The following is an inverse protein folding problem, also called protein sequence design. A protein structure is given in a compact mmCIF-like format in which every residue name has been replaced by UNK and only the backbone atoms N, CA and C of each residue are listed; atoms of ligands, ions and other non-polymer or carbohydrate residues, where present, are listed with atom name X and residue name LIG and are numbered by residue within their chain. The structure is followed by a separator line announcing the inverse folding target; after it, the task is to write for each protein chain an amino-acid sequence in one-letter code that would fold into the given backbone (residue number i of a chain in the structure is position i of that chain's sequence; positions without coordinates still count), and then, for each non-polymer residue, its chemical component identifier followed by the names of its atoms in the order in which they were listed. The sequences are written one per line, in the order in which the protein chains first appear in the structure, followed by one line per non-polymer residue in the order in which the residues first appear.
data_IF_082529434687
#
_entry.id   IF_082529434687
#
_cell.length_a   1.000
_cell.length_b   1.000
_cell.length_c   1.000
_cell.angle_alpha   90.00
_cell.angle_beta   90.00
_cell.angle_gamma   90.00
#
_symmetry.space_group_name_H-M   'P 1'
#
loop_
_entity.id
_entity.type
_entity.pdbx_description
1 polymer ?
#
# COMPACT_ATOMS: atom_id res chain seq x y z
N UNK A 1 -15.31 16.00 18.58
CA UNK A 1 -14.32 14.90 19.56
C UNK A 1 -14.26 15.61 21.09
N UNK A 2 -14.25 14.75 22.00
CA UNK A 2 -14.28 15.45 23.23
C UNK A 2 -12.56 15.28 23.88
N UNK A 3 -12.06 14.75 23.34
CA UNK A 3 -10.72 14.82 24.04
C UNK A 3 -9.85 15.64 23.14
N UNK A 4 -8.69 16.11 24.17
CA UNK A 4 -7.30 17.59 23.27
C UNK A 4 -6.15 16.56 23.49
N UNK A 5 -6.07 15.09 23.80
CA UNK A 5 -4.87 14.60 23.59
C UNK A 5 -4.93 13.86 23.17
N UNK A 6 -3.83 12.87 22.38
CA UNK A 6 -4.18 12.06 21.81
C UNK A 6 -2.50 10.88 21.76
N UNK A 7 -2.46 9.89 22.09
CA UNK A 7 -1.29 9.40 22.67
C UNK A 7 -1.63 7.61 21.92
N UNK A 8 -0.55 7.38 21.14
CA UNK A 8 -0.27 6.36 19.95
C UNK A 8 0.74 5.58 20.65
N UNK A 9 0.46 4.22 21.01
CA UNK A 9 1.08 2.91 20.92
C UNK A 9 1.68 2.70 19.43
N UNK A 10 2.82 2.32 18.88
CA UNK A 10 3.05 2.31 17.77
C UNK A 10 2.91 3.17 16.49
N UNK A 11 3.37 4.38 16.76
CA UNK A 11 3.17 5.68 16.39
C UNK A 11 3.69 5.51 14.77
N UNK A 12 4.75 5.14 14.68
CA UNK A 12 5.72 5.28 13.44
C UNK A 12 5.39 4.34 12.79
N UNK A 13 4.32 3.15 12.83
CA UNK A 13 3.05 2.59 11.81
C UNK A 13 2.52 3.49 10.63
N UNK A 14 2.71 3.09 9.15
CA UNK A 14 2.43 3.91 8.50
C UNK A 14 1.04 4.60 8.49
N UNK A 15 0.12 4.18 9.10
CA UNK A 15 -1.54 3.98 9.15
C UNK A 15 -1.60 4.75 10.71
N UNK A 16 -0.71 4.51 11.55
CA UNK A 16 -0.89 5.47 12.68
C UNK A 16 -0.25 6.71 12.55
N UNK A 17 0.98 6.90 11.87
CA UNK A 17 1.41 7.90 11.30
C UNK A 17 0.64 9.30 10.76
N UNK A 18 -0.39 8.70 10.04
CA UNK A 18 -0.97 9.45 9.05
C UNK A 18 -2.02 10.20 10.57
N UNK A 19 -2.78 8.87 11.55
CA UNK A 19 -3.49 9.22 12.20
C UNK A 19 -2.75 10.50 13.05
N UNK A 20 -1.66 10.38 13.04
CA UNK A 20 -0.70 11.21 14.19
C UNK A 20 -0.62 12.68 13.60
N UNK A 21 -0.24 12.95 12.44
CA UNK A 21 -0.17 13.78 11.73
C UNK A 21 -1.73 15.00 11.06
N UNK A 22 -2.84 13.81 11.47
CA UNK A 22 -4.31 14.45 11.39
C UNK A 22 -4.56 14.85 12.50
N UNK A 23 -4.52 14.69 13.55
CA UNK A 23 -4.28 15.33 14.97
C UNK A 23 -3.59 16.28 15.23
N UNK A 24 -2.47 16.27 14.73
CA UNK A 24 -1.57 17.37 15.30
C UNK A 24 -2.14 18.37 14.38
N UNK A 25 -2.35 18.36 13.21
CA UNK A 25 -3.42 19.36 12.23
C UNK A 25 -4.81 20.04 12.44
N UNK A 26 -5.08 19.10 13.37
CA UNK A 26 -6.44 19.56 14.19
C UNK A 26 -6.26 20.13 15.53
N UNK A 27 -5.03 20.50 15.57
CA UNK A 27 -4.37 21.23 17.00
C UNK A 27 -4.62 20.47 18.25
N UNK A 28 -4.41 19.36 17.56
CA UNK A 28 -4.64 18.19 19.46
C UNK A 28 -2.83 17.97 20.04
N UNK A 29 -2.96 17.69 20.92
CA UNK A 29 -1.33 17.12 21.26
C UNK A 29 -0.98 16.09 20.94
N UNK A 30 -0.43 15.49 20.39
CA UNK A 30 0.31 14.58 20.04
C UNK A 30 1.39 13.58 20.94
N UNK A 31 0.82 12.57 21.65
CA UNK A 31 2.19 11.87 22.14
C UNK A 31 2.01 10.20 21.73
N UNK A 32 3.53 9.60 21.79
CA UNK A 32 3.11 8.04 21.79
C UNK A 32 4.91 7.26 21.86
N UNK A 33 4.35 5.78 21.59
CA UNK A 33 5.53 4.92 21.73
C UNK A 33 5.87 4.17 20.51
N UNK A 34 7.20 4.35 20.09
CA UNK A 34 7.70 3.19 18.71
C UNK A 34 8.90 2.13 19.43
N UNK A 35 8.63 1.31 19.18
CA UNK A 35 9.74 -0.19 19.41
C UNK A 35 11.22 1.26 18.56
N UNK A 36 11.10 1.12 17.11
CA UNK A 36 12.08 1.89 16.73
C UNK A 36 11.89 3.37 16.54
N UNK A 37 13.15 4.02 16.03
CA UNK A 37 12.74 5.07 15.42
C UNK A 37 13.26 4.80 13.75
N UNK A 38 12.64 6.03 13.35
CA UNK A 38 12.51 5.59 11.74
C UNK A 38 12.57 6.89 11.42
N UNK A 39 12.15 7.24 10.08
CA UNK A 39 12.34 8.33 8.97
C UNK A 39 10.82 9.27 9.33
N UNK A 40 9.63 7.87 9.54
CA UNK A 40 8.27 8.65 9.85
C UNK A 40 8.44 9.01 10.94
N UNK A 41 8.69 8.37 12.77
CA UNK A 41 8.68 8.59 13.51
C UNK A 41 9.60 10.42 13.82
N UNK A 42 11.02 10.77 13.15
CA UNK A 42 11.48 11.70 13.14
C UNK A 42 10.79 12.76 12.52
N UNK A 43 10.18 12.88 11.37
CA UNK A 43 9.20 13.77 10.21
C UNK A 43 7.81 14.03 11.45
N UNK A 44 7.26 13.16 12.59
CA UNK A 44 6.05 13.33 13.43
C UNK A 44 6.95 13.88 14.75
N UNK A 45 7.95 14.22 15.06
CA UNK A 45 8.66 14.67 16.21
C UNK A 45 9.29 15.72 15.70
N UNK A 46 9.32 16.34 14.22
CA UNK A 46 9.70 17.54 13.80
C UNK A 46 8.27 18.54 13.68
N UNK A 47 7.15 17.79 13.43
CA UNK A 47 5.34 18.13 13.23
C UNK A 47 5.02 18.10 14.54
N UNK A 48 5.58 18.38 15.58
CA UNK A 48 5.42 18.31 17.31
C UNK A 48 5.03 17.01 18.19
N UNK A 49 4.97 15.95 17.64
CA UNK A 49 4.66 14.66 18.10
C UNK A 49 5.96 14.61 19.39
N UNK A 50 5.55 14.02 20.55
CA UNK A 50 6.05 13.28 21.77
C UNK A 50 6.82 12.72 21.83
N UNK A 51 7.87 11.53 21.27
CA UNK A 51 7.73 10.08 20.84
C UNK A 51 9.30 9.62 21.62
N UNK A 52 8.40 8.25 22.11
CA UNK A 52 9.73 7.39 22.74
C UNK A 52 9.67 6.23 22.73
N UNK A 53 10.92 5.78 22.37
CA UNK A 53 11.20 3.87 22.16
C UNK A 53 11.35 3.67 23.47
N UNK A 54 11.16 3.68 24.57
CA UNK A 54 11.20 2.38 25.52
C UNK A 54 9.87 1.97 26.08
N UNK A 55 9.89 1.16 26.28
CA UNK A 55 8.51 0.41 26.97
C UNK A 55 8.53 0.67 28.77
N UNK A 56 8.29 1.69 28.90
CA UNK A 56 8.49 2.60 30.46
C UNK A 56 7.45 3.15 30.36
N UNK A 57 6.04 3.08 31.33
CA UNK A 57 5.19 4.19 32.01
C UNK A 57 5.92 5.69 32.70
N UNK A 58 6.87 5.65 32.93
CA UNK A 58 7.12 6.82 33.19
C UNK A 58 7.56 7.83 32.09
N UNK A 59 7.97 7.23 30.98
CA UNK A 59 8.10 8.13 30.06
C UNK A 59 7.18 8.81 29.31
N UNK A 60 5.66 7.89 29.89
CA UNK A 60 4.67 9.18 29.21
C UNK A 60 4.45 9.67 30.20
N UNK A 61 3.85 11.22 29.45
CA UNK A 61 4.28 12.93 29.75
C UNK A 61 3.32 12.76 30.21
N UNK A 62 3.18 13.65 31.41
CA UNK A 62 2.13 13.81 32.57
C UNK A 62 0.88 14.27 32.15
N UNK A 63 0.76 15.37 31.05
CA UNK A 63 -0.22 15.69 30.35
C UNK A 63 -0.90 14.52 29.81
N UNK A 64 -0.59 13.90 29.47
CA UNK A 64 -1.51 12.35 28.66
C UNK A 64 -2.05 11.68 29.82
N UNK A 65 -1.77 11.54 31.31
CA UNK A 65 -1.80 10.68 32.48
C UNK A 65 -3.30 11.30 32.76
N UNK A 66 -4.40 11.95 32.26
CA UNK A 66 -5.63 12.74 32.49
C UNK A 66 -6.42 11.91 31.64
N UNK A 67 -7.21 11.11 31.81
CA UNK A 67 -8.30 9.88 31.08
C UNK A 67 -9.39 10.88 30.63
N UNK A 68 -9.60 11.98 30.87
CA UNK A 68 -10.91 12.66 30.55
C UNK A 68 -10.67 13.68 29.39
N UNK A 69 -9.17 13.94 29.25
CA UNK A 69 -8.66 14.81 28.23
C UNK A 69 -7.90 14.40 26.95
N UNK A 70 -7.52 12.46 27.32
CA UNK A 70 -6.70 12.01 26.66
C UNK A 70 -7.77 10.59 25.74
N UNK A 71 -7.67 10.37 24.62
CA UNK A 71 -7.34 8.92 23.98
C UNK A 71 -6.11 8.07 23.87
N UNK A 72 -6.59 7.09 24.15
CA UNK A 72 -5.02 6.30 23.62
C UNK A 72 -5.64 5.73 22.12
N UNK A 73 -4.42 5.33 20.86
CA UNK A 73 -4.76 5.04 20.02
C UNK A 73 -3.56 3.80 19.55
N UNK A 74 -3.84 3.03 19.57
CA UNK A 74 -2.84 1.47 19.47
C UNK A 74 -3.34 1.01 17.96
N UNK A 75 -1.90 0.02 17.61
CA UNK A 75 -1.77 -0.88 16.60
C UNK A 75 -2.03 -2.64 17.01
N UNK A 76 -2.55 -3.24 16.38
CA UNK A 76 -2.60 -4.53 16.91
C UNK A 76 -0.98 -5.51 16.65
N UNK A 77 -0.23 -4.57 16.27
CA UNK A 77 1.48 -5.07 16.71
C UNK A 77 2.15 -4.68 17.90
N UNK A 78 1.41 -3.73 18.50
CA UNK A 78 1.72 -3.62 19.88
C UNK A 78 1.45 -5.25 20.77
N UNK A 79 2.12 -5.89 21.53
CA UNK A 79 1.84 -6.74 22.73
C UNK A 79 1.07 -6.59 23.78
N UNK A 80 0.16 -7.36 23.46
CA UNK A 80 -1.28 -7.75 24.38
C UNK A 80 -0.35 -7.23 26.38
N UNK A 81 0.48 -7.23 26.05
CA UNK A 81 1.86 -7.38 27.96
C UNK A 81 2.60 -6.28 27.91
N UNK A 82 2.50 -4.86 26.75
CA UNK A 82 3.30 -4.01 26.44
C UNK A 82 2.59 -3.08 28.04
N UNK A 83 3.60 -2.56 29.03
CA UNK A 83 3.50 -2.36 29.77
C UNK A 83 2.91 -0.87 29.99
N UNK A 84 2.65 -0.06 28.97
CA UNK A 84 2.32 1.42 28.70
C UNK A 84 0.62 0.68 28.31
N UNK A 85 0.27 -0.38 27.52
CA UNK A 85 -0.84 -0.42 27.40
C UNK A 85 -2.06 -0.86 28.37
N UNK A 86 -1.11 -2.10 28.96
CA UNK A 86 -1.75 -2.66 30.29
C UNK A 86 -1.87 -1.19 31.53
N UNK A 87 -1.23 -0.39 31.35
CA UNK A 87 -1.07 0.81 32.23
C UNK A 87 -2.19 1.71 31.76
N UNK A 88 -2.56 1.83 30.59
CA UNK A 88 -3.53 2.80 30.21
C UNK A 88 -4.99 2.02 30.34
N UNK A 89 -5.12 0.71 30.21
CA UNK A 89 -6.19 0.12 30.51
C UNK A 89 -6.61 -0.06 31.62
N UNK A 90 -5.66 -0.61 32.55
CA UNK A 90 -5.67 -0.38 34.13
C UNK A 90 -6.31 0.38 34.91
N UNK A 91 -5.93 1.91 34.17
CA UNK A 91 -6.35 2.85 34.71
C UNK A 91 -7.20 3.52 34.15
N UNK A 92 -8.56 3.11 33.50
CA UNK A 92 -9.65 3.41 32.82
C UNK A 92 -9.73 4.66 31.81
N UNK A 93 -8.78 4.35 30.95
CA UNK A 93 -8.73 5.39 29.76
C UNK A 93 -9.54 4.42 28.56
N UNK A 94 -9.83 5.57 27.61
CA UNK A 94 -10.66 5.05 26.26
C UNK A 94 -9.45 4.83 25.55
N UNK A 95 -9.66 3.42 24.98
CA UNK A 95 -8.62 2.84 24.35
C UNK A 95 -8.54 2.22 23.62
N UNK A 96 -8.41 2.53 21.84
CA UNK A 96 -8.98 2.31 20.67
C UNK A 96 -8.03 1.58 20.13
N UNK A 97 -8.79 1.17 18.78
CA UNK A 97 -7.84 0.57 17.30
C UNK A 97 -7.68 1.69 16.65
N UNK A 98 -6.51 1.76 15.94
CA UNK A 98 -6.17 2.20 15.03
C UNK A 98 -7.68 2.04 14.34
N UNK A 99 -7.86 1.32 13.45
CA UNK A 99 -9.32 1.14 12.88
C UNK A 99 -10.58 1.76 13.47
N UNK A 100 -10.91 1.66 14.23
CA UNK A 100 -11.89 2.47 15.01
C UNK A 100 -11.73 4.00 15.01
N UNK A 101 -10.53 4.31 15.72
CA UNK A 101 -10.55 5.73 15.21
C UNK A 101 -10.64 6.33 13.59
N UNK A 102 -10.33 5.10 12.54
CA UNK A 102 -10.48 6.09 11.52
C UNK A 102 -11.87 6.04 11.01
N UNK A 103 -12.58 4.81 11.88
CA UNK A 103 -14.05 4.97 11.48
C UNK A 103 -14.47 6.05 12.37
N UNK A 104 -14.23 6.50 13.21
CA UNK A 104 -15.15 7.83 13.83
C UNK A 104 -14.36 9.14 13.21
N UNK A 105 -13.46 9.10 12.31
CA UNK A 105 -13.03 10.40 11.50
C UNK A 105 -14.25 10.35 9.95
N UNK A 106 -13.98 9.08 9.95
CA UNK A 106 -14.99 8.67 8.08
C UNK A 106 -16.76 9.11 9.08
N UNK A 107 -17.00 8.83 9.83
CA UNK A 107 -18.09 10.05 10.51
C UNK A 107 -18.67 11.56 9.41
N UNK A 108 -19.70 11.10 9.20
CA UNK A 108 -19.73 12.67 8.40
C UNK A 108 -19.12 12.76 7.04
N UNK A 109 -18.17 12.21 6.56
CA UNK A 109 -17.48 12.19 5.39
C UNK A 109 -18.66 11.54 4.49
N UNK A 110 -18.38 12.23 2.80
CA UNK A 110 -18.72 11.17 1.65
C UNK A 110 -17.31 10.09 2.01
N UNK A 111 -17.02 9.07 2.19
CA UNK A 111 -15.79 7.93 2.38
C UNK A 111 -15.95 7.01 0.76
N UNK A 112 -15.28 7.26 0.30
CA UNK A 112 -14.32 6.34 -0.83
C UNK A 112 -12.99 5.17 -0.58
N UNK A 113 -13.62 4.39 -0.22
CA UNK A 113 -12.78 2.91 0.06
C UNK A 113 -12.57 2.33 -1.01
N UNK A 114 -11.35 1.83 -0.47
CA UNK A 114 -10.51 0.97 -1.67
C UNK A 114 -9.94 -0.57 -1.11
N UNK A 115 -11.16 -1.69 -0.97
CA UNK A 115 -10.29 -2.66 -0.98
C UNK A 115 -10.33 -3.61 -1.28
N UNK A 116 -9.33 -4.77 -0.99
CA UNK A 116 -8.90 -6.15 -1.98
C UNK A 116 -7.57 -6.61 -1.33
N UNK A 117 -7.44 -7.64 -1.59
CA UNK A 117 -5.66 -8.34 -1.03
C UNK A 117 -4.89 -7.51 -1.85
N UNK A 118 -5.00 -7.21 -3.11
CA UNK A 118 -3.55 -6.66 -4.05
C UNK A 118 -4.52 -5.10 -4.17
N UNK A 119 -3.48 -4.10 -5.01
CA UNK A 119 -3.66 -2.96 -5.37
C UNK A 119 -3.97 -2.38 -4.37
N UNK A 120 -4.57 -2.16 -3.50
CA UNK A 120 -5.57 -1.24 -2.44
C UNK A 120 -4.40 0.14 -2.38
N UNK A 121 -3.35 0.06 -2.01
CA UNK A 121 -2.44 1.37 -1.36
C UNK A 121 -2.14 2.17 -2.95
N UNK A 122 -1.67 1.52 -4.22
CA UNK A 122 -1.99 2.36 -5.00
C UNK A 122 -3.28 2.85 -6.01
N UNK A 123 -4.33 2.32 -5.86
CA UNK A 123 -5.64 2.33 -5.83
C UNK A 123 -6.07 3.46 -5.07
N UNK A 124 -5.91 3.64 -3.99
CA UNK A 124 -6.38 4.78 -3.06
C UNK A 124 -5.58 5.88 -3.24
N UNK A 125 -4.15 5.78 -3.29
CA UNK A 125 -3.14 7.03 -3.74
C UNK A 125 -3.97 7.30 -5.31
N UNK A 126 -3.98 6.78 -6.38
CA UNK A 126 -4.51 7.12 -7.19
C UNK A 126 -6.24 8.25 -7.32
N UNK A 127 -6.51 7.30 -6.38
CA UNK A 127 -8.27 8.00 -5.96
C UNK A 127 -8.37 9.12 -5.54
N UNK A 128 -7.34 9.50 -4.69
CA UNK A 128 -6.87 11.17 -3.96
C UNK A 128 -6.29 12.16 -5.00
N UNK A 129 -5.33 11.46 -5.38
CA UNK A 129 -5.02 12.30 -6.81
C UNK A 129 -6.09 12.67 -7.62
N UNK A 130 -6.40 12.22 -8.53
CA UNK A 130 -7.60 12.25 -8.89
C UNK A 130 -8.69 13.29 -8.51
N UNK A 131 -9.35 12.84 -7.00
CA UNK A 131 -10.41 14.02 -6.50
C UNK A 131 -9.82 15.15 -6.32
N UNK A 132 -8.38 15.05 -5.81
CA UNK A 132 -7.89 16.70 -5.81
C UNK A 132 -7.84 17.07 -7.38
N UNK A 133 -7.79 16.79 -8.77
CA UNK A 133 -7.57 17.12 -9.29
C UNK A 133 -8.71 17.19 -10.30
N UNK A 134 -10.17 16.20 -10.28
CA UNK A 134 -11.13 16.57 -10.83
C UNK A 134 -11.96 17.28 -9.89
N UNK A 135 -12.02 17.24 -8.79
CA UNK A 135 -13.33 18.06 -7.64
C UNK A 135 -12.56 18.76 -6.92
N UNK A 136 -12.00 19.07 -6.75
CA UNK A 136 -10.55 20.31 -5.96
C UNK A 136 -10.11 19.54 -4.72
N UNK A 137 -10.67 18.44 -4.42
CA UNK A 137 -9.65 17.99 -2.73
C UNK A 137 -10.49 17.14 -1.74
N UNK A 138 -9.85 16.84 -0.87
CA UNK A 138 -10.56 15.97 0.27
C UNK A 138 -9.46 15.28 0.76
N UNK A 139 -9.67 14.83 2.17
CA UNK A 139 -8.73 14.12 2.85
C UNK A 139 -8.72 12.57 2.53
N UNK A 140 -7.81 11.77 2.69
CA UNK A 140 -6.79 10.64 2.40
C UNK A 140 -6.23 10.40 3.51
N UNK A 141 -6.64 8.75 3.54
CA UNK A 141 -5.48 8.24 4.49
C UNK A 141 -5.16 6.97 3.62
N UNK A 142 -3.91 7.36 3.53
CA UNK A 142 -3.18 6.26 2.77
C UNK A 142 -2.26 4.76 3.40
N UNK A 143 -2.40 4.15 2.70
CA UNK A 143 -0.95 2.83 3.28
C UNK A 143 0.41 2.66 2.78
N UNK A 144 0.38 3.81 2.11
CA UNK A 144 1.96 4.35 1.49
C UNK A 144 2.35 5.67 1.60
N UNK A 145 3.16 6.26 1.14
CA UNK A 145 4.22 7.55 0.95
C UNK A 145 3.49 7.80 -0.71
N UNK A 146 2.66 8.77 -0.64
CA UNK A 146 2.09 9.12 -1.93
C UNK A 146 3.87 9.94 -1.94
N UNK A 147 4.02 9.89 -3.88
CA UNK A 147 5.39 10.78 -4.40
C UNK A 147 4.61 11.86 -4.77
N UNK A 148 3.56 12.11 -5.09
CA UNK A 148 2.54 13.48 -5.55
C UNK A 148 2.20 13.87 -4.55
N UNK A 149 1.94 13.49 -3.21
CA UNK A 149 1.79 14.37 -1.98
C UNK A 149 3.04 14.23 -1.19
N UNK A 150 3.80 13.79 -1.15
CA UNK A 150 5.32 13.40 -0.47
C UNK A 150 4.57 12.73 1.12
N UNK A 151 3.90 12.43 1.11
CA UNK A 151 2.84 11.69 2.62
C UNK A 151 2.11 10.86 2.41
N UNK A 152 1.93 10.17 3.71
CA UNK A 152 0.71 9.31 3.96
C UNK A 152 -0.67 9.60 4.35
N UNK A 153 -0.48 10.97 4.27
CA UNK A 153 -2.03 11.51 4.85
C UNK A 153 -2.02 12.72 3.83
N UNK A 154 -3.14 13.13 3.26
CA UNK A 154 -4.20 13.92 2.33
C UNK A 154 -4.91 14.82 3.58
N UNK A 155 -4.53 16.03 3.41
CA UNK A 155 -5.90 16.90 3.88
C UNK A 155 -6.48 17.80 2.60
N UNK A 156 -7.39 18.33 2.86
CA UNK A 156 -8.24 19.05 2.01
C UNK A 156 -9.47 19.53 2.72
N UNK A 157 -10.20 20.67 2.12
CA UNK A 157 -11.77 21.43 3.11
C UNK A 157 -12.48 20.09 2.42
N UNK A 158 -12.57 19.45 1.21
CA UNK A 158 -13.58 18.93 1.10
C UNK A 158 -14.52 17.84 1.49
N UNK A 159 -15.49 17.45 1.53
CA UNK A 159 -16.17 16.37 2.60
C UNK A 159 -16.17 15.00 2.28
N UNK A 160 -15.20 14.96 0.93
CA UNK A 160 -14.67 13.56 0.70
C UNK A 160 -13.59 13.09 1.27
N UNK A 161 -13.63 11.71 1.56
CA UNK A 161 -12.61 11.03 2.48
C UNK A 161 -12.34 9.67 1.66
N UNK A 162 -11.23 9.82 1.04
CA UNK A 162 -10.62 8.24 0.40
C UNK A 162 -9.81 7.76 1.13
N UNK A 163 -10.07 6.33 1.36
CA UNK A 163 -9.24 5.49 2.45
C UNK A 163 -8.89 4.33 2.02
N UNK A 164 -7.67 3.68 2.30
CA UNK A 164 -7.32 2.19 1.79
C UNK A 164 -8.11 1.18 2.88
N UNK A 165 -9.57 0.47 2.61
CA UNK A 165 -9.83 -0.48 3.54
C UNK A 165 -8.69 -1.84 3.45
N UNK A 166 -8.38 -1.74 5.17
CA UNK A 166 -7.50 -3.00 4.95
C UNK A 166 -7.84 -4.31 5.48
N UNK A 167 -8.44 -5.15 5.14
CA UNK A 167 -8.49 -6.57 5.61
C UNK A 167 -7.78 -7.06 6.40
N UNK A 168 -6.56 -7.02 6.74
CA UNK A 168 -6.14 -7.42 7.92
C UNK A 168 -6.44 -7.17 9.27
N UNK A 169 -6.34 -8.32 10.46
CA UNK A 169 -7.68 -8.15 12.03
C UNK A 169 -8.86 -7.83 11.20
N UNK A 170 -10.00 -7.56 9.88
CA UNK A 170 -10.71 -7.24 9.78
C UNK A 170 -11.40 -5.52 10.11
N UNK A 171 -9.79 -4.90 9.77
CA UNK A 171 -10.19 -3.66 10.33
C UNK A 171 -11.20 -2.86 9.67
N UNK A 172 -11.31 -2.94 7.77
CA UNK A 172 -12.13 -2.23 7.39
C UNK A 172 -13.56 -2.99 7.35
N UNK A 173 -13.90 -3.82 8.40
CA UNK A 173 -15.46 -3.73 8.91
C UNK A 173 -15.49 -2.49 10.23
N UNK A 174 -15.04 -1.38 9.94
CA UNK A 174 -15.49 -0.37 10.90
C UNK A 174 -15.35 1.07 9.81
N UNK A 175 -15.44 0.41 8.72
CA UNK A 175 -15.91 1.92 7.61
C UNK A 175 -17.11 1.61 7.37
N UNK A 176 -18.17 2.49 6.70
CA UNK A 176 -19.33 2.64 6.13
C UNK A 176 -19.27 3.40 4.83
N UNK A 177 -18.60 3.05 3.69
CA UNK A 177 -18.27 3.74 2.87
C UNK A 177 -19.74 4.08 1.97
N UNK A 178 -20.06 5.23 1.18
CA UNK A 178 -20.42 6.15 0.28
C UNK A 178 -20.37 4.88 -1.19
N UNK A 179 -19.11 4.82 -1.35
CA UNK A 179 -18.76 4.22 -2.46
C UNK A 179 -17.66 3.36 -2.26
N UNK A 180 -17.27 1.80 -2.60
CA UNK A 180 -16.38 0.99 -2.53
C UNK A 180 -15.99 0.42 -3.63
N UNK A 181 -15.00 0.53 -3.74
CA UNK A 181 -13.92 -0.90 -4.47
C UNK A 181 -13.80 -2.07 -4.18
N UNK A 182 -13.95 -3.47 -4.55
CA UNK A 182 -12.88 -4.35 -4.28
C UNK A 182 -12.24 -4.92 -5.65
N UNK A 183 -10.99 -4.83 -5.35
CA UNK A 183 -9.69 -5.64 -6.22
C UNK A 183 -9.59 -6.70 -6.59
N UNK A 184 -9.54 -7.44 -5.48
CA UNK A 184 -9.61 -9.01 -5.29
C UNK A 184 -9.97 -9.41 -3.81
N UNK A 185 -10.40 -10.57 -3.97
CA UNK A 185 -10.67 -11.70 -2.52
C UNK A 185 -9.61 -12.83 -2.18
N UNK A 186 -7.99 -12.76 -2.91
CA UNK A 186 -7.69 -14.04 -2.93
C UNK A 186 -7.01 -14.35 -0.94
N UNK A 187 -6.35 -15.55 -1.31
CA UNK A 187 -6.40 -16.51 0.09
C UNK A 187 -5.46 -15.55 0.88
N UNK A 188 -5.06 -14.67 1.58
CA UNK A 188 -4.32 -13.88 2.20
C UNK A 188 -4.50 -13.61 3.62
N UNK A 189 -3.61 -13.52 4.72
CA UNK A 189 -3.68 -13.39 5.81
C UNK A 189 -4.50 -14.63 6.68
N UNK A 190 -4.42 -15.73 6.17
CA UNK A 190 -4.79 -17.14 6.42
C UNK A 190 -4.59 -17.53 8.01
N UNK A 191 -3.42 -16.64 8.91
CA UNK A 191 -2.85 -16.93 10.03
C UNK A 191 -4.30 -15.95 10.97
N UNK A 192 -4.78 -15.13 10.15
CA UNK A 192 -5.77 -14.78 10.65
C UNK A 192 -7.23 -14.93 10.47
N UNK A 193 -7.55 -15.56 9.26
CA UNK A 193 -8.68 -15.77 8.77
C UNK A 193 -9.46 -17.02 8.54
N UNK A 194 -8.21 -18.23 8.86
CA UNK A 194 -7.88 -19.33 8.58
C UNK A 194 -8.40 -20.39 7.37
N UNK A 195 -9.39 -19.53 6.55
CA UNK A 195 -9.92 -20.26 5.25
C UNK A 195 -10.05 -18.84 4.14
N UNK A 196 -9.82 -19.49 3.07
CA UNK A 196 -10.39 -18.72 1.87
C UNK A 196 -11.80 -17.82 2.06
N UNK A 197 -12.67 -19.26 2.28
CA UNK A 197 -13.60 -18.72 2.50
C UNK A 197 -14.13 -18.01 3.71
N UNK A 198 -13.73 -17.72 4.73
CA UNK A 198 -13.59 -16.82 5.59
C UNK A 198 -13.16 -15.41 5.31
N UNK A 199 -11.78 -15.42 4.26
CA UNK A 199 -11.45 -13.66 3.40
C UNK A 199 -12.79 -13.16 2.82
N UNK A 200 -13.11 -14.33 2.36
CA UNK A 200 -14.29 -14.39 1.35
C UNK A 200 -15.79 -13.63 1.76
N UNK A 201 -16.13 -14.07 3.35
CA UNK A 201 -17.21 -13.83 3.84
C UNK A 201 -16.83 -12.36 4.11
N UNK A 202 -15.35 -12.15 4.55
CA UNK A 202 -15.21 -10.68 5.62
C UNK A 202 -15.76 -9.74 4.32
N UNK A 203 -14.79 -9.89 3.17
CA UNK A 203 -15.04 -8.92 2.26
C UNK A 203 -16.71 -8.55 1.59
N UNK A 204 -17.67 -10.01 2.04
CA UNK A 204 -19.18 -9.68 1.49
C UNK A 204 -19.80 -9.06 3.04
N UNK A 205 -19.09 -9.37 4.18
CA UNK A 205 -19.64 -8.30 5.40
C UNK A 205 -19.18 -6.78 4.87
N UNK A 206 -18.27 -6.39 4.29
CA UNK A 206 -17.50 -4.84 4.24
C UNK A 206 -18.82 -4.59 3.24
N UNK A 207 -19.07 -5.62 2.00
CA UNK A 207 -19.67 -4.71 1.33
C UNK A 207 -21.18 -4.25 1.58
N UNK A 208 -21.80 -5.56 2.55
CA UNK A 208 -23.13 -5.26 3.09
C UNK A 208 -22.99 -3.97 4.26
N UNK A 209 -21.81 -2.78 4.26
CA UNK A 209 -21.56 -1.65 5.37
C UNK A 209 -21.55 -0.67 4.22
N UNK A 210 -21.94 -0.97 2.74
CA UNK A 210 -21.80 0.45 2.00
C UNK A 210 -23.22 0.66 2.18
N UNK A 211 -23.30 1.94 2.31
CA UNK A 211 -24.41 2.92 2.81
C UNK A 211 -25.59 2.53 1.57
N UNK A 212 -27.00 3.18 2.23
CA UNK A 212 -28.07 2.74 0.97
C UNK A 212 -27.99 4.54 -0.12
N UNK A 213 -27.95 3.98 -0.93
CA UNK A 213 -27.52 4.47 -2.14
C UNK A 213 -26.14 4.73 -2.56
N UNK A 214 -25.46 4.10 -2.03
CA UNK A 214 -23.83 3.46 -2.42
C UNK A 214 -23.82 3.06 -3.69
N UNK A 215 -22.59 2.97 -4.23
CA UNK A 215 -21.91 1.96 -5.38
C UNK A 215 -20.94 0.69 -4.78
N UNK A 216 -20.54 -0.16 -4.80
CA UNK A 216 -19.71 -1.12 -5.43
C UNK A 216 -18.99 -0.70 -6.62
N UNK A 217 -17.97 -0.73 -6.87
CA UNK A 217 -17.19 -0.88 -8.09
C UNK A 217 -16.41 -2.35 -7.65
N UNK A 218 -16.58 -3.98 -8.58
CA UNK A 218 -16.22 -4.69 -8.17
C UNK A 218 -15.41 -5.39 -9.39
N UNK A 219 -14.30 -5.88 -9.23
CA UNK A 219 -13.38 -6.54 -9.80
C UNK A 219 -14.21 -7.82 -11.06
N UNK A 220 -14.15 -7.72 -12.10
CA UNK A 220 -14.62 -8.92 -13.02
C UNK A 220 -13.64 -10.56 -12.51
N UNK A 221 -14.56 -11.20 -12.03
CA UNK A 221 -14.40 -12.52 -11.57
C UNK A 221 -14.20 -12.28 -9.81
N UNK A 222 -14.11 -11.70 -9.20
CA UNK A 222 -13.96 -11.57 -7.21
C UNK A 222 -15.35 -11.94 -7.28
N UNK A 223 -15.47 -13.39 -6.78
CA UNK A 223 -16.16 -14.27 -6.19
C UNK A 223 -16.48 -13.76 -5.01
N UNK A 224 -17.36 -13.52 -4.59
CA UNK A 224 -17.95 -12.60 -2.66
C UNK A 224 -18.74 -12.77 -3.11
N UNK A 225 -20.06 -13.00 -2.01
CA UNK A 225 -21.65 -12.73 -2.01
C UNK A 225 -21.97 -11.17 -1.93
N UNK A 226 -22.93 -10.55 -2.42
CA UNK A 226 -22.93 -8.97 -2.51
C UNK A 226 -24.51 -8.88 -2.04
N UNK A 227 -24.79 -9.15 -0.66
CA UNK A 227 -25.81 -8.99 0.30
C UNK A 227 -26.28 -7.65 0.90
N UNK A 228 -26.34 -6.85 -0.14
CA UNK A 228 -26.76 -5.65 -0.05
C UNK A 228 -27.60 -4.94 -1.61
N UNK A 229 -28.56 -5.00 -1.42
CA UNK A 229 -29.93 -4.58 -2.29
C UNK A 229 -30.11 -3.17 -2.52
N UNK A 230 -29.80 -2.34 -1.49
CA UNK A 230 -29.58 -0.64 -1.65
C UNK A 230 -28.70 -0.02 -1.96
N UNK A 231 -27.87 -1.05 -2.95
CA UNK A 231 -26.36 -0.09 -3.97
C UNK A 231 -26.13 -0.43 -5.19
N UNK A 232 -25.86 0.45 -6.56
CA UNK A 232 -25.54 -0.15 -7.27
C UNK A 232 -24.42 -0.70 -7.52
N UNK A 233 -23.84 -1.51 -8.12
CA UNK A 233 -23.20 -2.85 -8.63
C UNK A 233 -22.17 -2.51 -9.84
N UNK A 234 -21.01 -1.98 -9.96
CA UNK A 234 -20.23 -1.91 -11.48
C UNK A 234 -19.66 -3.26 -11.15
N UNK A 235 -18.54 -3.49 -12.08
CA UNK A 235 -17.79 -4.36 -12.59
C UNK A 235 -16.92 -3.24 -13.39
N UNK A 236 -15.27 -3.75 -13.19
CA UNK A 236 -14.30 -3.10 -13.74
C UNK A 236 -13.16 -4.38 -14.37
N UNK A 237 -12.57 -4.23 -15.39
CA UNK A 237 -11.19 -5.38 -15.49
C UNK A 237 -10.38 -4.08 -16.11
N UNK A 238 -9.15 -4.86 -16.49
CA UNK A 238 -7.91 -4.56 -17.21
C UNK A 238 -8.70 -4.49 -18.49
N UNK A 239 -8.89 -5.13 -19.09
CA UNK A 239 -9.21 -5.20 -20.52
C UNK A 239 -10.45 -6.29 -21.46
N UNK A 240 -11.20 -6.80 -20.54
CA UNK A 240 -12.46 -7.64 -20.41
C UNK A 240 -13.37 -6.83 -20.72
N UNK A 241 -14.05 -6.81 -22.03
CA UNK A 241 -15.62 -5.93 -21.79
C UNK A 241 -16.79 -6.52 -20.52
N UNK A 242 -17.17 -4.84 -19.87
CA UNK A 242 -17.63 -5.48 -18.54
C UNK A 242 -18.28 -3.40 -18.34
N UNK A 243 -18.84 -2.76 -17.41
CA UNK A 243 -19.16 -1.80 -17.01
C UNK A 243 -17.95 -0.52 -17.14
N UNK A 244 -16.86 -1.19 -16.99
CA UNK A 244 -15.31 -0.23 -16.68
C UNK A 244 -14.17 -1.19 -17.38
N UNK A 245 -13.86 -0.51 -18.44
CA UNK A 245 -12.20 -1.58 -18.72
C UNK A 245 -11.49 -0.13 -19.70
N UNK A 246 -10.01 -1.19 -19.82
CA UNK A 246 -9.65 -0.47 -21.00
C UNK A 246 -9.75 -1.06 -22.22
N UNK A 247 -9.08 -0.11 -23.54
CA UNK A 247 -9.25 -0.65 -24.55
C UNK A 247 -8.15 -0.10 -25.22
N UNK A 248 -7.57 -0.20 -26.33
CA UNK A 248 -6.02 0.14 -26.89
C UNK A 248 -5.21 0.18 -25.95
N UNK A 249 -4.50 -0.31 -25.57
CA UNK A 249 -3.58 -0.38 -25.22
C UNK A 249 -2.06 -0.23 -25.49
N UNK A 250 -1.84 0.48 -25.71
CA UNK A 250 -0.41 0.37 -26.31
C UNK A 250 1.02 0.68 -25.52
N UNK A 251 1.66 0.56 -26.37
CA UNK A 251 3.16 0.66 -25.50
C UNK A 251 3.65 1.96 -25.58
N UNK A 252 3.99 3.31 -25.19
CA UNK A 252 4.46 4.28 -25.40
C UNK A 252 6.29 4.34 -24.93
N UNK A 253 6.51 3.01 -25.13
CA UNK A 253 7.75 2.84 -24.52
C UNK A 253 8.39 2.89 -22.94
N UNK A 254 9.29 2.59 -22.21
CA UNK A 254 10.17 2.60 -21.23
C UNK A 254 8.94 2.25 -20.06
N UNK A 255 8.02 0.80 -20.19
CA UNK A 255 7.06 0.60 -19.31
C UNK A 255 5.87 1.28 -19.35
N UNK A 256 5.38 2.48 -20.20
CA UNK A 256 4.75 3.44 -20.07
C UNK A 256 3.51 2.74 -21.18
N UNK A 257 2.17 3.26 -21.01
CA UNK A 257 1.30 2.77 -21.73
C UNK A 257 0.39 3.98 -22.15
N UNK A 258 -0.31 4.03 -23.33
CA UNK A 258 -1.40 4.65 -23.77
C UNK A 258 -3.03 3.97 -23.91
N UNK A 259 -3.97 4.08 -23.67
CA UNK A 259 -5.23 3.26 -23.59
C UNK A 259 -6.34 4.15 -23.58
N UNK A 260 -7.65 3.51 -23.63
CA UNK A 260 -8.87 4.15 -23.38
C UNK A 260 -9.40 3.70 -22.45
N UNK A 261 -10.52 4.21 -21.63
CA UNK A 261 -11.00 3.94 -20.54
C UNK A 261 -13.00 3.95 -21.41
N UNK A 262 -13.29 2.61 -21.11
CA UNK A 262 -14.86 2.72 -21.36
C UNK A 262 -15.32 2.72 -19.96
N UNK A 263 -16.53 3.69 -20.05
CA UNK A 263 -17.29 4.07 -18.56
C UNK A 263 -18.73 3.64 -19.72
N UNK A 264 -19.81 3.60 -18.45
CA UNK A 264 -21.15 3.63 -18.83
C UNK A 264 -21.60 4.82 -19.49
N UNK A 265 -21.46 6.43 -19.21
CA UNK A 265 -21.26 7.25 -20.29
C UNK A 265 -20.77 7.51 -21.59
N UNK A 266 -19.90 6.63 -21.63
CA UNK A 266 -18.98 5.96 -23.39
C UNK A 266 -17.24 6.53 -23.05
N UNK A 267 -16.61 6.61 -23.96
CA UNK A 267 -15.30 6.26 -24.07
C UNK A 267 -14.96 7.47 -23.83
N UNK A 268 -13.41 7.80 -22.80
CA UNK A 268 -12.25 8.44 -22.30
C UNK A 268 -11.17 7.97 -23.21
N UNK A 269 -10.88 8.43 -24.60
CA UNK A 269 -10.09 8.63 -25.51
C UNK A 269 -8.55 9.14 -24.72
N UNK A 270 -7.57 8.14 -25.02
CA UNK A 270 -6.08 8.76 -25.22
C UNK A 270 -5.37 8.80 -23.92
N UNK A 271 -5.96 7.98 -22.78
CA UNK A 271 -5.37 8.03 -21.45
C UNK A 271 -3.69 7.41 -21.61
N UNK A 272 -3.17 8.44 -20.81
CA UNK A 272 -1.95 7.86 -20.52
C UNK A 272 -1.81 8.07 -18.79
N UNK A 273 -0.58 6.94 -18.58
CA UNK A 273 -0.46 6.98 -17.20
C UNK A 273 0.92 7.38 -16.61
N UNK A 274 1.52 8.33 -15.53
CA UNK A 274 2.27 8.81 -15.16
C UNK A 274 3.43 7.64 -14.94
N UNK A 275 2.85 6.48 -14.27
CA UNK A 275 3.57 5.11 -13.68
C UNK A 275 3.61 4.30 -14.97
N UNK A 276 4.59 3.29 -14.79
CA UNK A 276 4.67 2.23 -15.68
C UNK A 276 3.93 0.88 -15.14
N UNK A 277 3.89 -0.14 -15.96
CA UNK A 277 3.38 -1.36 -15.80
C UNK A 277 1.92 -1.25 -15.80
N UNK A 278 1.24 -2.42 -16.36
CA UNK A 278 0.09 -3.05 -17.13
C UNK A 278 -0.89 -3.04 -16.02
N UNK A 279 -0.63 -3.35 -15.03
CA UNK A 279 -1.28 -3.99 -13.19
C UNK A 279 -1.59 -1.79 -12.94
N UNK A 280 -0.94 -1.18 -13.24
CA UNK A 280 -1.38 0.11 -12.82
C UNK A 280 -2.56 0.58 -14.12
N UNK A 281 -2.55 0.61 -15.56
CA UNK A 281 -3.82 0.68 -16.17
C UNK A 281 -4.57 0.01 -15.28
N UNK A 282 -4.99 -1.38 -14.73
CA UNK A 282 -5.99 -1.68 -14.34
C UNK A 282 -6.69 -0.76 -13.06
N UNK A 283 -5.45 -0.45 -11.95
CA UNK A 283 -5.53 0.02 -11.08
C UNK A 283 -6.37 1.59 -11.09
N UNK A 284 -6.05 1.97 -12.60
CA UNK A 284 -6.52 3.26 -13.08
C UNK A 284 -7.80 3.42 -13.37
N UNK A 285 -8.28 1.72 -14.28
CA UNK A 285 -9.71 1.57 -14.25
C UNK A 285 -10.16 1.96 -13.12
N UNK A 286 -10.41 0.90 -11.97
CA UNK A 286 -10.69 1.47 -10.60
C UNK A 286 -10.79 2.43 -10.21
N UNK A 287 -10.03 3.26 -10.04
CA UNK A 287 -10.22 4.56 -9.59
C UNK A 287 -10.72 5.38 -9.91
N UNK A 288 -10.36 5.47 -11.87
CA UNK A 288 -12.14 6.08 -13.05
C UNK A 288 -13.71 5.41 -12.46
N UNK A 289 -13.56 4.32 -12.17
CA UNK A 289 -14.58 3.97 -11.78
C UNK A 289 -15.30 4.40 -10.79
N UNK A 290 -14.08 4.68 -9.17
CA UNK A 290 -14.84 4.82 -8.38
C UNK A 290 -14.79 6.62 -8.21
N UNK A 291 -14.53 7.30 -9.14
CA UNK A 291 -14.32 9.02 -9.18
C UNK A 291 -15.95 8.97 -10.06
N UNK A 292 -15.97 8.26 -10.83
CA UNK A 292 -17.48 8.28 -11.74
C UNK A 292 -18.04 7.81 -10.67
N UNK A 293 -18.36 7.08 -10.29
CA UNK A 293 -19.28 6.75 -8.87
C UNK A 293 -19.72 7.87 -8.16
N UNK A 294 -18.78 8.31 -7.54
CA UNK A 294 -18.80 9.44 -6.87
C UNK A 294 -19.13 11.27 -7.42
N UNK A 295 -18.97 11.21 -8.61
CA UNK A 295 -19.57 12.26 -9.24
C UNK A 295 -20.94 12.23 -9.46
N UNK A 296 -21.35 10.70 -10.00
CA UNK A 296 -22.62 10.30 -10.17
C UNK A 296 -23.67 10.54 -8.57
N UNK A 297 -23.26 9.92 -7.80
CA UNK A 297 -23.91 10.45 -6.78
C UNK A 297 -23.84 12.01 -6.39
N UNK A 298 -23.56 12.75 -6.64
CA UNK A 298 -23.74 14.47 -6.61
C UNK A 298 -24.61 15.27 -7.79
N UNK A 299 -24.47 14.17 -8.91
CA UNK A 299 -25.48 14.80 -10.31
C UNK A 299 -24.64 15.43 -11.12
N UNK A 300 -23.38 14.97 -11.18
CA UNK A 300 -22.45 15.64 -11.72
C UNK A 300 -21.56 14.73 -13.01
N UNK A 301 -21.13 15.33 -14.05
CA UNK A 301 -20.17 14.29 -15.24
C UNK A 301 -19.34 14.97 -14.31
N UNK A 302 -18.39 13.54 -14.58
CA UNK A 302 -17.12 13.12 -14.70
C UNK A 302 -16.39 14.16 -16.14
N UNK A 303 -15.29 15.15 -15.25
CA UNK A 303 -14.46 16.12 -16.17
C UNK A 303 -12.90 14.80 -17.13
N UNK A 304 -13.59 14.21 -18.17
CA UNK A 304 -12.72 14.27 -18.64
C UNK A 304 -11.45 14.33 -18.56
N UNK A 305 -11.30 15.47 -19.15
CA UNK A 305 -10.46 16.07 -19.47
C UNK A 305 -9.15 16.26 -18.24
N UNK A 306 -9.84 16.75 -17.04
CA UNK A 306 -9.07 16.71 -15.34
C UNK A 306 -8.72 15.74 -15.20
N UNK A 307 -9.93 14.21 -15.56
CA UNK A 307 -9.26 12.88 -15.39
C UNK A 307 -8.34 12.41 -15.98
N UNK A 308 -7.64 12.36 -17.45
CA UNK A 308 -6.93 12.05 -17.85
C UNK A 308 -5.21 13.04 -17.76
N UNK A 309 -6.01 14.20 -17.47
CA UNK A 309 -4.38 15.15 -16.81
C UNK A 309 -4.17 14.66 -15.30
N UNK A 310 -4.91 14.02 -14.86
CA UNK A 310 -4.62 13.27 -13.47
C UNK A 310 -3.93 12.15 -13.20
N UNK A 311 -4.06 11.17 -14.33
CA UNK A 311 -3.72 10.59 -14.98
C UNK A 311 -2.13 10.19 -15.19
N UNK A 312 -2.32 11.13 -16.22
CA UNK A 312 -0.73 11.64 -17.01
C UNK A 312 0.16 12.29 -15.89
N UNK A 313 -0.14 12.73 -14.54
CA UNK A 313 0.65 13.34 -13.71
C UNK A 313 0.47 12.69 -12.70
N UNK A 314 0.16 11.07 -12.78
CA UNK A 314 0.05 10.39 -11.53
C UNK A 314 1.74 9.91 -10.93
N UNK A 315 2.15 10.49 -10.05
CA UNK A 315 3.76 9.82 -9.62
C UNK A 315 3.82 8.54 -9.01
N UNK A 316 2.73 7.89 -8.85
CA UNK A 316 2.68 6.74 -7.74
C UNK A 316 3.51 6.84 -6.44
N UNK A 317 3.30 5.34 -5.63
CA UNK A 317 3.21 5.30 -4.05
C UNK A 317 4.98 4.71 -3.83
N UNK A 318 5.45 5.24 -3.20
CA UNK A 318 7.07 4.63 -2.65
C UNK A 318 6.79 3.29 -2.54
N UNK A 319 7.91 2.14 -3.23
CA UNK A 319 8.26 1.28 -3.05
C UNK A 319 6.98 -0.06 -3.58
N UNK A 320 6.39 0.65 -4.31
CA UNK A 320 5.26 0.26 -5.29
C UNK A 320 5.60 0.13 -6.67
N UNK A 321 6.26 -0.56 -7.47
CA UNK A 321 6.69 -0.60 -8.38
C UNK A 321 7.21 0.62 -8.96
N UNK A 322 8.19 1.08 -7.68
CA UNK A 322 8.20 2.56 -7.93
C UNK A 322 10.14 2.61 -8.79
N UNK A 323 9.49 3.36 -10.06
CA UNK A 323 11.29 3.31 -10.78
C UNK A 323 12.01 4.64 -10.54
N UNK A 324 13.08 4.26 -10.05
CA UNK A 324 14.15 4.91 -9.78
C UNK A 324 15.30 4.97 -10.96
N UNK A 325 15.07 3.96 -11.77
CA UNK A 325 15.68 4.24 -13.08
C UNK A 325 15.12 3.94 -14.17
N UNK A 326 15.12 4.80 -15.35
CA UNK A 326 14.48 4.25 -16.29
C UNK A 326 14.86 4.81 -17.66
N UNK A 327 15.33 3.89 -18.37
CA UNK A 327 16.36 4.32 -19.54
C UNK A 327 16.55 2.67 -20.70
N UNK A 328 16.55 3.21 -22.00
CA UNK A 328 17.11 2.31 -22.39
C UNK A 328 17.97 1.19 -22.47
N UNK A 329 18.75 1.84 -21.76
CA UNK A 329 20.24 0.97 -21.31
C UNK A 329 20.29 0.27 -20.33
N UNK A 330 19.70 1.13 -19.25
CA UNK A 330 19.13 0.47 -17.66
C UNK A 330 17.92 0.75 -17.09
N UNK A 331 17.38 -0.35 -16.44
CA UNK A 331 16.16 0.14 -15.72
C UNK A 331 16.34 -0.13 -13.95
N UNK A 332 15.81 0.42 -13.35
CA UNK A 332 15.81 -0.31 -12.23
C UNK A 332 14.63 0.32 -11.04
N UNK A 333 13.90 -0.56 -10.49
CA UNK A 333 12.18 -1.13 -9.90
C UNK A 333 12.45 -1.12 -8.28
N UNK A 334 11.73 -0.68 -7.64
CA UNK A 334 11.70 -1.20 -6.03
C UNK A 334 10.41 -1.45 -5.92
N UNK A 335 9.97 -2.88 -5.36
CA UNK A 335 8.65 -3.08 -4.96
C UNK A 335 8.66 -4.03 -3.62
N UNK A 336 7.33 -3.49 -2.80
CA UNK A 336 7.14 -3.51 -1.31
C UNK A 336 6.82 -5.28 -1.40
N UNK A 337 6.55 -5.99 -2.70
CA UNK A 337 5.93 -7.51 -2.80
C UNK A 337 6.99 -8.23 -2.03
N UNK A 338 6.23 -8.70 -0.74
CA UNK A 338 7.12 -9.80 0.12
C UNK A 338 6.34 -11.01 0.53
N UNK A 339 5.60 -11.69 -0.53
CA UNK A 339 4.83 -12.64 -0.30
C UNK A 339 5.32 -13.24 -2.15
N UNK A 340 5.27 -14.99 -1.76
CA UNK A 340 5.64 -15.25 -3.09
C UNK A 340 4.14 -14.94 -4.60
N UNK A 341 3.24 -14.72 -4.61
CA UNK A 341 1.98 -14.91 -5.21
C UNK A 341 2.65 -12.77 -5.69
N UNK A 342 2.96 -12.47 -5.07
CA UNK A 342 3.14 -10.96 -5.39
C UNK A 342 4.51 -10.53 -5.86
N UNK A 343 5.71 -11.41 -5.69
CA UNK A 343 6.92 -11.43 -6.61
C UNK A 343 6.85 -12.31 -7.93
N UNK A 344 6.18 -13.25 -8.21
CA UNK A 344 5.67 -13.69 -9.23
C UNK A 344 5.12 -12.96 -10.14
N UNK A 345 4.01 -12.10 -9.93
CA UNK A 345 3.27 -10.83 -10.37
C UNK A 345 3.99 -9.95 -11.12
N UNK A 346 4.84 -9.65 -9.99
CA UNK A 346 5.63 -8.32 -10.33
C UNK A 346 7.12 -8.90 -11.24
N UNK A 347 7.89 -10.30 -10.88
CA UNK A 347 8.71 -10.54 -12.20
C UNK A 347 8.21 -10.60 -13.58
N UNK A 348 6.59 -11.21 -13.25
CA UNK A 348 6.20 -11.70 -14.53
C UNK A 348 6.11 -10.36 -15.23
N UNK A 349 5.37 -9.47 -14.85
CA UNK A 349 5.17 -7.92 -15.39
C UNK A 349 6.48 -7.10 -15.88
N UNK A 350 7.40 -7.17 -15.04
CA UNK A 350 8.38 -6.68 -15.76
C UNK A 350 9.46 -7.43 -16.78
N UNK A 351 8.74 -8.71 -16.21
CA UNK A 351 9.68 -9.24 -18.08
C UNK A 351 8.56 -9.51 -19.49
N UNK A 352 7.60 -9.34 -18.88
CA UNK A 352 6.23 -8.82 -20.11
C UNK A 352 6.75 -7.26 -20.57
N UNK A 353 7.31 -6.40 -19.94
CA UNK A 353 7.34 -5.16 -20.57
C UNK A 353 8.96 -4.63 -20.89
N UNK A 354 9.74 -5.66 -20.82
CA UNK A 354 11.16 -5.52 -21.21
C UNK A 354 11.85 -7.06 -21.52
N UNK A 355 10.85 -7.68 -22.75
CA UNK A 355 11.27 -9.23 -22.88
C UNK A 355 11.79 -9.50 -23.71
N UNK A 356 12.98 -8.35 -23.57
CA UNK A 356 14.65 -8.96 -24.69
C UNK A 356 15.54 -8.77 -23.28
N UNK A 357 15.29 -7.90 -22.15
CA UNK A 357 16.31 -7.48 -21.35
C UNK A 357 16.47 -8.84 -20.07
N UNK A 358 17.60 -8.81 -20.06
CA UNK A 358 17.94 -9.42 -18.57
C UNK A 358 17.39 -9.11 -17.13
N UNK A 359 16.74 -9.60 -16.75
CA UNK A 359 15.74 -9.26 -15.19
C UNK A 359 17.09 -9.56 -14.12
N UNK A 360 17.40 -8.98 -13.45
CA UNK A 360 18.12 -9.59 -12.56
C UNK A 360 17.12 -9.38 -10.69
N UNK A 361 16.19 -10.07 -10.24
CA UNK A 361 15.50 -10.11 -9.02
C UNK A 361 16.47 -9.91 -7.86
N UNK A 362 16.18 -8.78 -6.88
CA UNK A 362 16.80 -8.88 -5.42
C UNK A 362 15.99 -9.24 -4.68
N UNK A 363 15.99 -9.81 -3.23
CA UNK A 363 15.06 -10.07 -2.82
C UNK A 363 15.35 -10.39 -1.16
N UNK A 364 14.59 -9.53 -0.42
CA UNK A 364 15.00 -9.87 1.26
C UNK A 364 13.84 -10.36 1.66
N UNK A 365 14.13 -11.51 2.30
CA UNK A 365 12.97 -12.47 2.87
C UNK A 365 12.56 -11.40 4.05
N UNK A 366 11.17 -11.23 4.62
CA UNK A 366 10.75 -10.84 6.21
C UNK A 366 10.23 -11.89 6.58
N UNK A 367 10.36 -11.70 7.65
CA UNK A 367 9.61 -12.92 8.82
C UNK A 367 10.74 -14.27 9.22
N UNK A 368 11.23 -14.72 10.17
CA UNK A 368 11.84 -16.32 9.83
C UNK A 368 10.18 -17.33 9.92
N UNK A 369 9.44 -17.02 9.96
CA UNK A 369 8.25 -18.03 9.90
C UNK A 369 7.56 -17.52 8.75
N UNK A 370 7.54 -16.50 8.39
CA UNK A 370 7.28 -16.90 6.89
C UNK A 370 8.12 -17.46 5.91
N UNK A 371 9.28 -17.16 6.11
CA UNK A 371 10.29 -17.99 5.55
C UNK A 371 10.58 -19.19 5.19
N UNK A 372 10.57 -20.02 6.64
CA UNK A 372 9.77 -21.24 7.10
C UNK A 372 8.71 -21.76 5.83
N UNK A 373 7.53 -21.36 6.02
CA UNK A 373 6.30 -21.17 5.52
C UNK A 373 6.47 -21.50 3.98
N UNK A 374 7.09 -20.46 3.37
CA UNK A 374 6.84 -20.08 1.88
C UNK A 374 8.46 -20.47 1.55
N UNK A 375 8.66 -20.80 1.71
CA UNK A 375 10.61 -21.15 1.07
C UNK A 375 10.74 -21.58 0.06
N UNK A 376 9.96 -22.27 -0.67
CA UNK A 376 9.86 -23.09 -1.80
C UNK A 376 8.84 -22.33 -3.21
N UNK A 377 7.73 -22.03 -2.42
CA UNK A 377 6.91 -20.45 -3.11
C UNK A 377 7.21 -19.84 -3.24
N UNK A 378 8.79 -19.01 -2.67
CA UNK A 378 9.76 -17.94 -2.87
C UNK A 378 10.48 -18.06 -3.98
N UNK A 379 11.09 -19.53 -4.04
CA UNK A 379 12.00 -19.88 -4.89
C UNK A 379 11.90 -20.40 -6.42
N UNK A 380 10.29 -20.51 -6.22
CA UNK A 380 9.47 -20.50 -7.52
C UNK A 380 9.51 -19.63 -8.05
N UNK A 381 9.15 -18.16 -7.06
CA UNK A 381 8.67 -17.23 -7.74
C UNK A 381 9.88 -16.27 -8.35
N UNK A 382 10.83 -16.31 -7.27
CA UNK A 382 12.24 -16.07 -8.29
C UNK A 382 12.83 -16.46 -9.16
N UNK A 383 12.69 -17.97 -9.49
CA UNK A 383 13.19 -18.01 -10.32
C UNK A 383 12.65 -18.36 -11.78
N UNK A 384 11.51 -17.34 -11.95
CA UNK A 384 11.28 -16.39 -13.32
C UNK A 384 11.53 -15.48 -13.35
N UNK A 385 12.97 -15.04 -13.21
CA UNK A 385 14.08 -13.90 -13.36
C UNK A 385 14.62 -14.92 -13.48
N UNK A 386 16.03 -13.86 -14.69
CA UNK A 386 16.94 -14.08 -15.19
C UNK A 386 18.34 -14.50 -14.46
N UNK A 387 18.32 -13.84 -12.97
CA UNK A 387 19.15 -13.78 -12.12
C UNK A 387 18.42 -13.28 -11.10
N UNK A 388 19.21 -13.99 -9.77
CA UNK A 388 18.46 -14.31 -8.47
C UNK A 388 19.65 -13.12 -7.15
N UNK A 389 19.65 -12.20 -6.63
CA UNK A 389 20.26 -11.97 -5.48
C UNK A 389 19.52 -11.40 -4.28
N UNK A 390 19.87 -12.59 -3.06
CA UNK A 390 19.22 -12.36 -1.82
C UNK A 390 20.01 -12.62 -1.05
N UNK A 391 18.90 -11.00 0.15
CA UNK A 391 19.88 -10.60 1.31
C UNK A 391 19.54 -11.70 2.62
N UNK A 392 19.85 -11.23 3.55
CA UNK A 392 19.76 -12.04 4.36
C UNK A 392 18.14 -11.54 4.73
N UNK A 393 17.68 -12.80 5.81
CA UNK A 393 16.28 -12.32 6.51
C UNK A 393 16.34 -11.07 7.21
N UNK A 394 15.15 -10.45 7.10
CA UNK A 394 14.67 -9.18 7.91
C UNK A 394 14.22 -9.59 9.26
N UNK A 395 14.44 -9.64 9.78
CA UNK A 395 13.81 -10.66 11.54
C UNK A 395 12.45 -9.63 11.80
N UNK A 396 12.13 -8.25 11.65
CA UNK A 396 11.45 -7.51 11.81
C UNK A 396 11.29 -7.35 13.68
N UNK A 397 10.39 -8.10 14.17
CA UNK A 397 10.02 -8.15 15.25
C UNK A 397 10.28 -10.11 15.89
N UNK A 398 11.01 -11.14 15.11
CA UNK A 398 10.85 -11.97 15.46
C UNK A 398 12.26 -12.54 15.59
N UNK A 399 12.88 -13.49 16.79
CA UNK A 399 14.02 -14.23 16.96
C UNK A 399 14.16 -14.92 16.28
N UNK A 400 15.42 -15.40 15.21
CA UNK A 400 15.97 -15.95 14.93
C UNK A 400 15.13 -17.72 15.09
N UNK A 401 14.51 -17.92 14.02
CA UNK A 401 14.42 -19.69 13.90
C UNK A 401 15.28 -20.60 13.64
N UNK A 402 16.50 -21.54 14.24
CA UNK A 402 17.08 -22.64 14.25
C UNK A 402 16.62 -23.32 12.61
N UNK A 403 18.25 -23.22 12.10
CA UNK A 403 17.60 -23.33 10.15
C UNK A 403 17.15 -23.00 9.24
N UNK A 404 16.33 -21.60 9.83
CA UNK A 404 15.71 -21.30 9.07
C UNK A 404 16.28 -19.83 8.56
N UNK A 405 16.98 -20.00 7.57
CA UNK A 405 17.90 -18.89 6.87
C UNK A 405 17.57 -18.52 5.67
N UNK A 406 18.33 -17.52 4.73
CA UNK A 406 18.03 -17.15 3.11
C UNK A 406 18.45 -18.23 2.44
N UNK A 407 19.48 -19.36 3.11
CA UNK A 407 20.28 -20.42 2.55
C UNK A 407 18.88 -21.10 1.97
N UNK A 408 17.68 -21.58 3.03
CA UNK A 408 16.66 -22.66 2.38
C UNK A 408 15.57 -22.08 0.92
N UNK A 409 16.25 -21.22 1.16
CA UNK A 409 15.12 -20.24 -0.76
C UNK A 409 16.68 -20.18 -1.82
N UNK A 410 17.31 -20.10 -1.15
CA UNK A 410 18.80 -20.09 -2.53
C UNK A 410 19.22 -21.63 -2.79
N UNK A 411 18.92 -22.64 -2.08
CA UNK A 411 18.73 -23.84 -2.28
C UNK A 411 18.11 -24.74 -3.67
N UNK A 412 16.81 -24.00 -3.53
CA UNK A 412 15.65 -24.19 -4.44
C UNK A 412 15.50 -23.44 -5.68
N UNK A 413 16.37 -21.91 -5.60
CA UNK A 413 16.18 -21.16 -7.12
C UNK A 413 16.80 -22.27 -8.22
N UNK A 414 16.50 -22.12 -9.18
CA UNK A 414 16.70 -22.58 -10.57
C UNK A 414 17.60 -21.74 -11.42
N UNK A 415 17.18 -20.74 -11.35
CA UNK A 415 18.38 -19.64 -12.15
C UNK A 415 20.33 -19.22 -11.46
N UNK A 416 20.79 -18.51 -12.14
CA UNK A 416 22.26 -18.05 -11.18
C UNK A 416 21.67 -17.18 -10.01
N UNK A 417 22.18 -17.58 -9.15
CA UNK A 417 21.82 -17.11 -8.01
C UNK A 417 23.01 -16.36 -6.58
N UNK A 418 22.56 -15.39 -6.10
CA UNK A 418 23.85 -15.61 -5.03
C UNK A 418 23.42 -14.91 -4.18
N UNK A 419 23.70 -15.40 -2.79
CA UNK A 419 23.58 -14.58 -0.86
C UNK A 419 24.62 -13.66 -1.10
N UNK A 420 24.17 -12.57 -1.14
CA UNK A 420 24.99 -10.74 -0.01
C UNK A 420 24.63 -10.13 0.93
N UNK A 421 25.61 -9.38 1.77
CA UNK A 421 25.19 -8.56 2.87
C UNK A 421 24.40 -7.40 1.96
N UNK A 422 23.61 -7.24 2.91
CA UNK A 422 22.76 -5.46 1.85
C UNK A 422 23.68 -4.63 1.92
N UNK A 423 24.85 -4.45 2.59
CA UNK A 423 25.93 -3.08 2.46
C UNK A 423 26.72 -3.68 1.41
N UNK A 424 26.94 -4.49 0.82
CA UNK A 424 27.18 -5.27 -1.04
C UNK A 424 26.87 -5.14 -1.83
N UNK A 425 25.29 -4.97 -1.90
CA UNK A 425 24.12 -4.94 -2.53
C UNK A 425 24.28 -4.34 -3.56
N UNK A 426 24.92 -2.48 -3.76
CA UNK A 426 24.64 -1.68 -4.50
C UNK A 426 26.12 -2.38 -5.46
N UNK A 427 27.56 -2.54 -4.86
CA UNK A 427 28.64 -3.05 -5.75
C UNK A 427 28.24 -4.22 -6.38
N UNK A 428 27.56 -5.15 -5.87
CA UNK A 428 27.08 -6.67 -6.60
C UNK A 428 26.46 -6.47 -7.93
N UNK A 429 25.20 -5.13 -7.80
CA UNK A 429 24.83 -4.90 -9.07
C UNK A 429 25.64 -4.10 -10.34
N UNK A 430 26.58 -3.33 -10.00
CA UNK A 430 27.56 -2.56 -10.39
C UNK A 430 28.41 -3.83 -11.47
N UNK A 431 28.40 -4.88 -10.73
CA UNK A 431 29.42 -6.24 -11.20
C UNK A 431 28.26 -6.87 -12.24
N UNK A 432 27.01 -7.45 -11.73
CA UNK A 432 26.22 -7.93 -12.52
C UNK A 432 25.75 -7.37 -14.05
N UNK A 433 25.96 -8.57 -14.82
CA UNK A 433 25.57 -8.28 -15.97
C UNK A 433 24.02 -8.27 -16.45
N UNK A 434 23.41 -7.26 -16.31
CA UNK A 434 21.54 -7.39 -16.31
C UNK A 434 21.59 -5.66 -16.53
N UNK A 435 20.26 -5.87 -17.56
CA UNK A 435 19.74 -4.27 -17.82
C UNK A 435 18.46 -3.89 -17.45
N UNK A 436 18.03 -5.03 -16.46
CA UNK A 436 16.81 -4.72 -15.56
C UNK A 436 16.92 -5.16 -13.95
N UNK A 437 17.23 -4.15 -13.00
CA UNK A 437 17.29 -4.37 -11.66
C UNK A 437 16.01 -4.29 -11.09
N UNK A 438 15.34 -5.22 -10.22
CA UNK A 438 13.99 -5.16 -9.53
C UNK A 438 14.19 -5.57 -7.97
N UNK A 439 14.03 -4.51 -7.10
CA UNK A 439 13.87 -5.16 -5.42
C UNK A 439 13.12 -5.20 -5.28
N UNK A 440 12.79 -6.25 -3.98
CA UNK A 440 11.90 -7.31 -3.36
C UNK A 440 11.88 -6.89 -1.82
N UNK A 441 10.66 -6.45 -0.94
CA UNK A 441 10.75 -6.69 0.13
C UNK A 441 10.11 -6.01 1.04
N UNK A 442 9.74 -6.17 2.31
CA UNK A 442 9.19 -5.27 3.44
C UNK A 442 9.95 -4.96 4.29
N UNK A 443 11.20 -5.40 4.54
CA UNK A 443 12.46 -4.92 4.98
C UNK A 443 13.06 -3.72 5.05
N UNK A 444 14.30 -3.69 5.13
CA UNK A 444 14.97 -2.52 5.52
C UNK A 444 15.57 -2.54 3.73
N UNK A 445 15.68 -3.50 2.87
CA UNK A 445 16.64 -3.22 1.57
C UNK A 445 16.09 -1.85 0.94
N UNK A 446 15.08 -1.14 0.91
CA UNK A 446 14.59 0.40 0.87
C UNK A 446 15.72 1.24 1.27
N UNK A 447 16.87 1.02 2.25
CA UNK A 447 17.85 1.42 2.63
C UNK A 447 18.76 1.80 1.58
N UNK A 448 19.07 0.46 0.63
CA UNK A 448 19.70 0.21 -0.35
C UNK A 448 19.39 1.01 -1.80
N UNK A 449 18.34 1.56 -1.53
CA UNK A 449 17.80 1.69 -3.03
C UNK A 449 18.49 2.94 -3.94
N UNK A 450 18.63 4.17 -3.26
CA UNK A 450 19.27 5.56 -3.67
C UNK A 450 21.06 4.76 -4.07
N UNK A 451 21.69 3.55 -3.10
CA UNK A 451 23.21 3.34 -3.64
C UNK A 451 22.89 2.43 -5.02
N UNK A 452 21.65 1.41 -5.54
CA UNK A 452 21.88 0.79 -6.43
C UNK A 452 20.97 1.56 -7.51
N UNK A 453 20.55 2.47 -7.41
CA UNK A 453 19.86 3.32 -8.57
C UNK A 453 21.50 4.07 -8.91
N UNK A 454 22.32 4.55 -7.90
CA UNK A 454 23.59 5.32 -8.60
C UNK A 454 24.71 4.42 -9.80
N UNK A 455 24.55 2.07 -9.00
CA UNK A 455 25.27 1.46 -9.86
C UNK A 455 24.81 1.74 -10.65
N UNK A 456 23.28 1.33 -11.05
CA UNK A 456 22.59 1.13 -12.33
C UNK A 456 23.03 2.34 -13.06
N UNK A 457 22.99 3.69 -12.56
CA UNK A 457 23.14 4.96 -13.66
C UNK A 457 25.00 5.02 -14.34
N UNK A 458 25.36 4.59 -13.31
CA UNK A 458 27.41 4.66 -13.54
C UNK A 458 27.53 3.53 -14.79
N UNK A 459 26.98 2.46 -14.50
CA UNK A 459 26.70 1.48 -15.22
C UNK A 459 26.26 2.32 -16.94
N UNK A 460 25.24 2.66 -16.67
CA UNK A 460 24.79 3.22 -18.08
C UNK A 460 26.07 4.31 -18.55
N UNK A 461 26.37 5.01 -18.22
CA UNK A 461 27.27 5.88 -17.98
C UNK A 461 28.35 5.15 -19.01
N UNK A 462 29.27 3.87 -18.69
CA UNK A 462 30.56 3.53 -18.69
C UNK A 462 30.49 2.95 -20.00
N UNK A 463 29.03 2.50 -20.42
CA UNK A 463 28.24 1.67 -22.04
C UNK A 463 28.03 2.56 -22.92
N UNK A 464 28.39 3.78 -22.38
CA UNK A 464 27.36 5.15 -23.18
C UNK A 464 29.18 5.76 -23.88
#
# INVERSE_FOLDING_TARGET
MKFERVYFLGIGGIGMSALARYFIHEGKSVAGYDRTPSQLTAELEAEGAEIHYEDDTKLIPEAYKDKETTIVVYTPAVPSDHSEYVWFRSKGFEVVKRSQMLGYLSQGKYVMAVAGTHGKTTTTTLVSWLNRKVTGGGSAFLGGISKNFSNNLVLGDGARLAVEADEFDRSFLRLYPDVAVVTSADADHLDIYGTHEAVKEAFSQFVAQIKAGGALVIKKGVDIAINNDGIDVWRYSLDEPCDFYASRIETAGNGRYTFDITTPDGIIEGCTLGVAGRINIENSVAATALMWCAARSEGIKLDEERLRRGLATFEGVKRRFECYVNSVKGVYIDDYAHHPRELSAAITSVKAMYPSRKVTAVFQPHLYTRTRDLYEEFAEALSKADEVVLLPIYPAREEPIEGITTEIIAERVTVPHKIVEREELAATIAETDTDVVVTFGAGNIDACCEAVAKAVRNKIQEHS
#
